data_IF_906190853588
#
_entry.id   IF_906190853588
#
_cell.length_a   1.000
_cell.length_b   1.000
_cell.length_c   1.000
_cell.angle_alpha   90.00
_cell.angle_beta   90.00
_cell.angle_gamma   90.00
#
_symmetry.space_group_name_H-M   'P 1'
#
loop_
_entity.id
_entity.type
_entity.pdbx_description
1 polymer ?
#
# COMPACT_ATOMS: atom_id res chain seq x y z
N UNK A 1 0.43 18.25 -4.29
CA UNK A 1 0.95 18.77 -3.25
C UNK A 1 2.17 19.75 -2.84
N UNK A 2 3.37 18.62 -3.48
CA UNK A 2 4.42 19.97 -3.71
C UNK A 2 4.81 21.02 -3.80
N UNK A 3 3.44 21.30 -5.16
CA UNK A 3 3.69 22.41 -5.35
C UNK A 3 2.73 23.58 -4.39
N UNK A 4 1.84 23.35 -3.64
CA UNK A 4 1.08 24.02 -3.04
C UNK A 4 1.82 23.88 -1.46
N UNK A 5 2.58 22.89 -1.30
CA UNK A 5 2.60 23.12 0.44
C UNK A 5 4.44 22.42 0.69
N UNK A 6 5.41 22.85 1.22
CA UNK A 6 6.32 22.34 1.42
C UNK A 6 6.67 21.14 2.48
N UNK A 7 5.58 20.07 1.41
CA UNK A 7 6.00 18.35 2.41
C UNK A 7 7.08 18.14 1.51
N UNK A 8 7.27 16.92 2.96
CA UNK A 8 8.06 15.99 2.90
C UNK A 8 7.57 14.33 2.51
N UNK A 9 8.03 13.80 1.33
CA UNK A 9 7.52 12.79 0.76
C UNK A 9 8.34 11.45 1.27
N UNK A 10 8.05 10.58 1.99
CA UNK A 10 8.71 9.21 2.68
C UNK A 10 7.85 8.12 2.06
N UNK A 11 8.97 7.69 1.71
CA UNK A 11 8.56 6.05 0.53
C UNK A 11 9.67 4.92 1.17
N UNK A 12 9.16 3.48 1.01
CA UNK A 12 10.62 2.62 1.13
C UNK A 12 11.04 3.02 -0.71
N UNK A 13 12.75 2.53 -0.34
CA UNK A 13 13.30 2.95 -1.66
C UNK A 13 12.50 2.25 -3.06
N UNK A 14 12.18 0.73 -2.82
CA UNK A 14 11.55 0.23 -4.29
C UNK A 14 10.58 1.63 -4.30
N UNK A 15 9.11 1.76 -3.68
CA UNK A 15 8.17 2.74 -3.60
C UNK A 15 9.03 3.61 -4.60
N UNK A 16 9.86 4.33 -4.34
CA UNK A 16 10.40 5.46 -4.60
C UNK A 16 10.66 6.11 -6.08
N UNK A 17 11.46 4.59 -6.47
CA UNK A 17 11.95 3.41 -7.49
C UNK A 17 10.85 3.68 -8.20
N UNK A 18 9.53 2.96 -7.80
CA UNK A 18 8.42 2.67 -8.48
C UNK A 18 7.89 3.82 -9.24
N UNK A 19 7.04 4.75 -8.28
CA UNK A 19 6.36 5.72 -8.41
C UNK A 19 6.91 6.82 -9.46
N UNK A 20 8.37 6.98 -9.65
CA UNK A 20 9.37 7.60 -10.84
C UNK A 20 9.45 6.79 -12.08
N UNK A 21 8.76 5.42 -12.49
CA UNK A 21 8.83 4.81 -13.71
C UNK A 21 7.45 4.67 -14.11
N UNK A 22 6.86 4.92 -15.15
CA UNK A 22 5.57 4.89 -15.73
C UNK A 22 5.35 3.50 -16.34
N UNK A 23 6.39 2.62 -16.41
CA UNK A 23 6.19 0.82 -16.30
C UNK A 23 5.95 0.03 -14.78
N UNK A 24 6.34 0.28 -13.96
CA UNK A 24 6.35 0.25 -12.34
C UNK A 24 5.26 0.72 -12.34
N UNK A 25 4.80 1.54 -12.18
CA UNK A 25 3.73 2.52 -11.48
C UNK A 25 2.10 2.36 -12.17
N UNK A 26 2.26 1.62 -13.04
CA UNK A 26 1.34 0.67 -13.95
C UNK A 26 0.45 2.16 -14.47
N UNK A 27 1.03 3.30 -14.87
CA UNK A 27 0.41 4.34 -15.62
C UNK A 27 0.27 4.08 -16.70
N UNK A 28 1.01 3.37 -17.91
CA UNK A 28 1.33 2.82 -18.36
C UNK A 28 -0.32 2.16 -18.91
N UNK A 29 -0.82 0.70 -17.77
CA UNK A 29 -1.71 0.28 -18.48
C UNK A 29 -3.40 0.67 -17.81
N UNK A 30 -3.36 2.01 -17.36
CA UNK A 30 -4.53 2.58 -16.73
C UNK A 30 -5.62 2.97 -17.70
N UNK A 31 -5.49 3.22 -18.52
CA UNK A 31 -6.47 3.04 -19.46
C UNK A 31 -7.33 1.62 -19.68
N UNK A 32 -6.81 0.84 -19.87
CA UNK A 32 -6.77 -0.53 -19.73
C UNK A 32 -8.03 -1.13 -18.72
N UNK A 33 -7.31 -0.64 -17.72
CA UNK A 33 -7.76 -0.98 -16.28
C UNK A 33 -9.05 -0.62 -16.26
N UNK A 34 -9.24 1.09 -16.78
CA UNK A 34 -10.42 1.50 -16.48
C UNK A 34 -11.21 1.21 -17.76
N UNK A 35 -10.69 0.74 -18.68
CA UNK A 35 -11.88 0.45 -19.95
C UNK A 35 -12.42 -0.83 -19.23
N UNK A 36 -11.60 -2.05 -18.87
CA UNK A 36 -12.37 -3.06 -18.45
C UNK A 36 -13.25 -2.69 -17.03
N UNK A 37 -12.67 -2.03 -15.90
CA UNK A 37 -13.66 -1.78 -14.77
C UNK A 37 -15.14 -0.78 -15.16
N UNK A 38 -14.78 -0.09 -16.31
CA UNK A 38 -16.00 0.40 -16.52
C UNK A 38 -17.62 -0.47 -17.49
N UNK A 39 -16.80 -1.99 -17.40
CA UNK A 39 -17.57 -2.72 -18.19
C UNK A 39 -17.06 -2.42 -19.82
N UNK A 40 -16.47 -1.86 -19.92
CA UNK A 40 -16.14 -1.87 -21.81
C UNK A 40 -17.15 -0.67 -21.98
N UNK A 41 -17.30 0.30 -21.68
CA UNK A 41 -18.70 1.31 -21.72
C UNK A 41 -17.43 2.56 -22.26
N UNK A 42 -16.65 3.10 -21.41
CA UNK A 42 -15.54 4.52 -21.30
C UNK A 42 -14.28 4.07 -21.60
N UNK A 43 -14.14 4.83 -22.44
CA UNK A 43 -12.61 4.74 -22.84
C UNK A 43 -12.53 6.19 -22.54
N UNK A 44 -11.41 6.37 -21.62
CA UNK A 44 -10.80 7.23 -20.57
C UNK A 44 -9.08 7.83 -21.08
N UNK A 45 -8.76 8.47 -21.69
CA UNK A 45 -7.71 8.98 -22.36
C UNK A 45 -6.77 9.35 -21.46
N UNK A 46 -5.61 8.58 -20.41
CA UNK A 46 -4.77 8.65 -19.29
C UNK A 46 -3.35 8.36 -20.09
N UNK A 47 -2.80 9.54 -20.10
CA UNK A 47 -1.13 9.51 -20.71
C UNK A 47 -0.42 8.65 -19.78
N UNK A 48 0.16 7.66 -19.94
CA UNK A 48 1.50 7.31 -18.63
C UNK A 48 2.12 8.52 -18.07
N UNK A 49 1.93 8.46 -16.64
CA UNK A 49 2.88 9.87 -15.71
C UNK A 49 3.84 9.08 -15.02
N UNK A 50 4.72 10.25 -14.86
CA UNK A 50 5.60 9.77 -13.38
C UNK A 50 5.62 10.52 -12.35
N UNK A 51 6.08 10.08 -11.35
CA UNK A 51 6.42 11.12 -10.20
C UNK A 51 7.49 11.43 -9.97
N UNK A 52 7.86 12.67 -9.11
CA UNK A 52 8.71 12.65 -8.52
C UNK A 52 9.06 11.51 -7.07
N UNK A 53 10.76 11.56 -7.38
CA UNK A 53 11.12 10.60 -5.94
C UNK A 53 10.97 10.96 -5.05
N UNK A 54 10.42 10.33 -3.76
CA UNK A 54 10.62 10.53 -2.54
C UNK A 54 11.79 11.26 -1.99
N UNK A 55 11.11 12.60 -0.83
CA UNK A 55 12.66 12.82 -0.45
C UNK A 55 13.47 12.16 0.29
N UNK A 56 12.59 11.21 1.40
CA UNK A 56 13.40 10.77 2.03
C UNK A 56 13.11 8.86 2.01
N UNK A 57 14.08 8.17 1.85
CA UNK A 57 13.71 6.45 1.77
C UNK A 57 14.05 5.98 2.77
N UNK A 58 13.56 4.37 2.64
CA UNK A 58 13.90 3.52 3.87
C UNK A 58 13.97 2.25 3.31
N UNK A 59 14.31 0.96 4.23
CA UNK A 59 14.51 -0.34 3.57
C UNK A 59 13.83 -0.74 4.09
N UNK A 60 13.82 -1.35 5.45
CA UNK A 60 13.08 -2.27 6.04
C UNK A 60 11.97 -1.34 7.08
N UNK A 61 12.40 -0.57 8.03
CA UNK A 61 11.57 0.45 8.76
C UNK A 61 11.80 1.45 9.29
N UNK A 62 11.32 2.64 9.06
CA UNK A 62 11.36 3.57 9.39
C UNK A 62 10.19 4.71 10.79
N UNK A 63 10.90 4.93 12.24
CA UNK A 63 10.19 5.46 12.95
C UNK A 63 10.12 7.09 13.11
N UNK A 64 9.04 8.10 13.03
CA UNK A 64 9.27 9.16 13.09
C UNK A 64 8.37 9.72 14.07
N UNK A 65 8.99 11.40 14.28
CA UNK A 65 7.78 11.87 15.60
C UNK A 65 6.81 12.15 14.53
N UNK A 66 5.36 12.43 14.60
CA UNK A 66 4.36 12.60 14.34
C UNK A 66 3.16 13.63 15.25
N UNK A 67 3.73 14.69 15.74
CA UNK A 67 2.64 15.09 16.62
C UNK A 67 3.52 15.04 17.94
N UNK A 68 2.46 14.61 19.65
CA UNK A 68 3.06 13.80 20.13
C UNK A 68 3.49 12.25 20.18
N UNK A 69 3.30 11.86 19.13
CA UNK A 69 3.47 10.09 18.82
C UNK A 69 3.94 9.93 17.78
N UNK A 70 4.67 8.59 17.73
CA UNK A 70 5.38 8.13 16.89
C UNK A 70 4.65 7.27 15.67
N UNK A 71 5.13 7.61 14.96
CA UNK A 71 4.93 7.01 13.75
C UNK A 71 5.82 5.93 12.89
N UNK A 72 5.28 5.15 12.92
CA UNK A 72 6.20 3.76 12.32
C UNK A 72 5.71 3.66 10.82
N UNK A 73 7.05 3.29 9.91
CA UNK A 73 6.85 3.28 8.62
C UNK A 73 7.27 1.90 8.71
N UNK A 74 6.47 0.63 8.23
CA UNK A 74 7.25 -0.68 8.04
C UNK A 74 6.99 -1.59 6.72
N UNK A 75 8.14 -1.81 5.78
CA UNK A 75 7.76 -2.31 4.51
C UNK A 75 7.37 -3.99 4.93
N UNK A 76 6.57 -4.28 4.43
CA UNK A 76 6.14 -5.40 4.03
C UNK A 76 5.81 -5.71 2.31
N UNK A 77 6.96 -5.87 1.65
CA UNK A 77 6.82 -6.70 0.35
C UNK A 77 6.05 -7.69 0.23
N UNK A 78 5.25 -7.83 -1.07
CA UNK A 78 4.32 -9.03 -1.42
C UNK A 78 3.27 -8.27 -2.94
N UNK A 79 2.36 -7.26 -2.34
CA UNK A 79 1.58 -6.54 -3.25
C UNK A 79 2.46 -6.05 -4.65
N UNK A 80 3.09 -5.04 -3.54
CA UNK A 80 4.32 -4.76 -4.43
C UNK A 80 5.65 -4.81 -3.61
N UNK A 81 6.82 -4.61 -4.13
CA UNK A 81 8.08 -4.68 -3.65
C UNK A 81 7.89 -3.51 -3.23
N UNK A 82 7.67 -2.32 -3.18
CA UNK A 82 7.72 -0.86 -2.42
C UNK A 82 6.21 -1.14 -0.92
N UNK A 83 5.90 -1.81 -1.00
CA UNK A 83 4.70 -1.71 -0.30
C UNK A 83 4.82 -1.99 1.07
N UNK A 84 4.37 -0.92 2.13
CA UNK A 84 4.49 -0.66 3.73
C UNK A 84 2.72 -0.79 4.12
N UNK A 85 2.85 -0.78 5.58
CA UNK A 85 2.49 -0.58 6.39
C UNK A 85 2.81 0.84 7.79
N UNK A 86 1.79 1.55 7.60
CA UNK A 86 1.99 2.85 8.37
C UNK A 86 1.25 2.65 10.27
N UNK A 87 1.76 2.34 10.96
CA UNK A 87 1.36 1.86 12.35
C UNK A 87 1.01 3.81 13.08
N UNK A 88 0.48 4.43 13.38
CA UNK A 88 0.16 5.20 14.76
C UNK A 88 -1.09 5.30 15.62
N UNK A 89 -0.87 5.29 16.46
CA UNK A 89 -1.77 5.72 18.19
C UNK A 89 -2.51 4.24 17.91
N UNK A 90 -2.19 3.38 17.87
CA UNK A 90 -3.42 2.38 18.14
C UNK A 90 -3.54 1.79 16.56
N UNK A 91 -4.13 2.84 15.21
CA UNK A 91 -4.36 2.17 14.23
C UNK A 91 -2.79 1.88 13.53
N UNK A 92 -3.68 1.11 12.25
CA UNK A 92 -2.90 0.70 11.38
C UNK A 92 -3.53 1.14 9.58
N UNK A 93 -2.60 1.58 9.07
CA UNK A 93 -3.15 1.68 7.94
C UNK A 93 -2.06 0.80 6.43
N UNK A 94 -3.08 -0.47 6.02
CA UNK A 94 -2.04 -1.02 5.64
C UNK A 94 -2.54 -1.56 3.85
N UNK A 95 -2.68 -0.40 3.10
CA UNK A 95 -2.92 0.31 2.09
C UNK A 95 -3.82 -1.30 1.67
N UNK A 96 -3.27 -1.88 0.58
CA UNK A 96 -3.98 -3.21 -0.14
C UNK A 96 -4.22 -4.56 0.78
N UNK A 97 -3.27 -4.54 1.84
CA UNK A 97 -3.37 -5.98 2.64
C UNK A 97 -4.41 -6.54 3.31
N UNK A 98 -5.09 -5.55 3.57
CA UNK A 98 -6.41 -5.73 4.63
C UNK A 98 -7.47 -5.10 4.27
N UNK A 99 -8.37 -5.84 2.64
CA UNK A 99 -9.35 -5.35 2.02
C UNK A 99 -10.59 -5.85 2.88
N UNK A 100 -11.35 -5.61 2.91
CA UNK A 100 -12.59 -5.82 3.20
C UNK A 100 -13.49 -6.30 2.08
N UNK A 101 -13.57 -7.44 2.08
CA UNK A 101 -14.20 -8.42 1.33
C UNK A 101 -13.35 -9.03 0.17
N UNK A 102 -12.39 -8.19 0.08
CA UNK A 102 -11.28 -8.82 -0.91
C UNK A 102 -9.61 -9.21 -0.33
N UNK A 103 -9.29 -10.31 -0.83
CA UNK A 103 -7.87 -10.44 -0.55
C UNK A 103 -7.05 -9.64 -1.18
N UNK A 104 -5.80 -9.75 -0.54
CA UNK A 104 -4.59 -9.06 -1.10
C UNK A 104 -3.92 -9.59 -2.54
N UNK A 105 -3.85 -8.73 -3.25
CA UNK A 105 -3.54 -9.17 -4.60
C UNK A 105 -2.14 -9.33 -5.26
N UNK A 106 -1.15 -10.59 -5.25
CA UNK A 106 -0.05 -10.28 -5.15
C UNK A 106 0.91 -10.97 -6.56
N UNK A 107 -0.27 -10.88 -7.61
CA UNK A 107 0.14 -11.69 -9.04
C UNK A 107 0.13 -10.31 -9.90
N UNK A 108 0.03 -8.77 -9.82
CA UNK A 108 0.52 -7.82 -10.12
C UNK A 108 1.75 -7.60 -11.04
N UNK A 109 1.77 -6.98 -11.86
CA UNK A 109 3.27 -6.83 -12.30
C UNK A 109 3.87 -5.98 -10.91
N UNK A 110 5.35 -6.67 -10.65
CA UNK A 110 5.92 -6.14 -9.39
C UNK A 110 5.04 -6.88 -8.18
N UNK A 111 4.42 -7.81 -8.15
CA UNK A 111 3.82 -8.40 -7.08
C UNK A 111 4.58 -9.35 -6.76
N UNK A 112 4.46 -10.33 -5.65
CA UNK A 112 5.79 -11.45 -5.40
C UNK A 112 4.61 -12.47 -4.04
N UNK A 113 4.14 -13.25 -4.14
CA UNK A 113 3.53 -14.39 -3.55
C UNK A 113 4.35 -15.11 -2.24
N UNK A 114 5.73 -15.43 -2.85
CA UNK A 114 6.53 -16.10 -2.24
C UNK A 114 6.92 -14.92 -1.19
N UNK A 115 7.33 -13.52 -1.46
CA UNK A 115 7.33 -12.49 -0.05
C UNK A 115 6.39 -12.30 0.73
N UNK A 116 5.08 -11.91 0.24
CA UNK A 116 4.02 -11.98 1.02
C UNK A 116 3.93 -13.02 2.07
N UNK A 117 3.83 -14.32 1.62
CA UNK A 117 3.58 -15.43 2.19
C UNK A 117 4.65 -15.45 3.65
N UNK A 118 6.32 -15.03 3.48
CA UNK A 118 7.18 -14.48 3.82
C UNK A 118 7.40 -13.80 5.04
N UNK A 119 6.50 -12.75 4.64
CA UNK A 119 7.21 -11.43 5.52
C UNK A 119 6.13 -11.06 6.01
N UNK A 120 4.55 -10.73 4.82
CA UNK A 120 3.46 -9.51 4.88
C UNK A 120 2.71 -10.10 6.22
N UNK A 121 2.30 -11.51 5.47
CA UNK A 121 1.43 -12.54 6.18
C UNK A 121 1.42 -12.82 7.66
N UNK A 122 2.88 -13.38 8.29
CA UNK A 122 3.38 -13.46 9.64
C UNK A 122 3.25 -12.46 10.42
N UNK A 123 3.66 -11.22 9.72
CA UNK A 123 3.78 -9.83 10.35
C UNK A 123 2.04 -9.50 10.61
N UNK A 124 1.06 -9.68 9.51
CA UNK A 124 -0.27 -8.78 10.15
C UNK A 124 -1.10 -9.94 10.75
N UNK A 125 -0.32 -11.40 10.81
CA UNK A 125 -0.92 -12.01 11.76
C UNK A 125 -0.96 -11.82 13.18
N UNK A 126 -0.10 -10.90 13.53
CA UNK A 126 0.43 -10.64 14.34
C UNK A 126 -0.16 -9.48 15.21
N UNK A 127 -0.86 -8.64 14.48
CA UNK A 127 -2.01 -7.42 14.73
C UNK A 127 -3.00 -8.04 16.14
N UNK A 128 -2.94 -7.13 16.88
CA UNK A 128 -3.85 -7.15 18.72
C UNK A 128 -5.10 -7.21 17.75
N UNK A 129 -6.21 -7.87 18.31
CA UNK A 129 -7.91 -7.50 18.08
C UNK A 129 -8.18 -6.00 18.74
N UNK A 130 -9.14 -5.67 17.99
CA UNK A 130 -10.06 -4.30 18.05
C UNK A 130 -8.70 -3.30 17.76
N UNK A 131 -7.50 -3.53 17.23
CA UNK A 131 -6.56 -2.38 16.16
C UNK A 131 -7.41 -2.13 14.90
N UNK A 132 -7.71 -0.59 14.85
CA UNK A 132 -7.78 0.35 13.91
C UNK A 132 -7.63 -0.17 12.53
N UNK A 133 -7.65 -0.73 11.43
CA UNK A 133 -7.53 -1.11 9.93
C UNK A 133 -7.45 0.25 9.32
N UNK A 134 -7.00 1.12 8.89
CA UNK A 134 -7.38 1.73 7.56
C UNK A 134 -6.99 1.06 6.11
N UNK A 135 -7.90 0.56 5.58
CA UNK A 135 -7.16 0.01 3.99
C UNK A 135 -6.96 1.15 3.23
N UNK A 136 -6.51 0.47 1.72
CA UNK A 136 -6.18 1.59 0.58
C UNK A 136 -7.33 1.78 -0.32
N UNK A 137 -8.63 0.67 -0.05
CA UNK A 137 -10.02 0.62 -0.43
C UNK A 137 -10.71 -0.03 0.41
N UNK A 138 -12.25 1.05 0.36
CA UNK A 138 -13.16 0.45 1.34
C UNK A 138 -13.44 0.74 2.66
N UNK A 139 -14.26 0.51 3.98
CA UNK A 139 -14.32 1.08 4.98
C UNK A 139 -13.43 0.80 5.57
N UNK A 140 -12.86 1.61 6.79
CA UNK A 140 -11.97 1.46 8.14
C UNK A 140 -13.08 0.27 8.90
N UNK A 141 -11.78 -0.64 9.56
CA UNK A 141 -13.03 -1.54 10.39
C UNK A 141 -11.86 -1.81 11.68
N UNK A 142 -11.83 -2.88 12.44
CA UNK A 142 -11.11 -3.44 13.83
C UNK A 142 -11.03 -4.58 13.39
N UNK A 143 -9.34 -5.22 13.83
CA UNK A 143 -9.17 -6.25 13.71
C UNK A 143 -10.02 -7.13 14.45
N UNK A 144 -10.62 -8.28 14.28
CA UNK A 144 -10.70 -9.67 14.82
C UNK A 144 -10.58 -10.63 14.11
N UNK A 145 -10.72 -11.87 14.87
CA UNK A 145 -10.91 -13.47 14.50
C UNK A 145 -11.62 -13.37 12.86
N UNK A 146 -12.67 -12.78 12.55
CA UNK A 146 -13.05 -13.15 11.22
C UNK A 146 -12.22 -12.55 10.12
N UNK A 147 -11.80 -11.24 10.39
CA UNK A 147 -11.05 -10.68 9.52
C UNK A 147 -9.80 -11.73 9.60
N UNK A 148 -8.85 -12.41 10.51
CA UNK A 148 -8.29 -13.19 10.73
C UNK A 148 -8.56 -14.30 9.39
N UNK A 149 -9.51 -15.33 9.75
CA UNK A 149 -9.89 -16.22 9.12
C UNK A 149 -9.93 -16.00 7.49
N UNK A 150 -10.89 -14.77 7.37
CA UNK A 150 -10.92 -14.25 6.18
C UNK A 150 -9.59 -13.83 5.16
N UNK A 151 -8.82 -13.53 5.91
CA UNK A 151 -7.28 -13.28 5.07
C UNK A 151 -6.10 -14.34 5.14
N UNK A 152 -6.89 -14.94 6.22
CA UNK A 152 -5.52 -16.31 5.97
C UNK A 152 -4.19 -16.15 7.16
N UNK A 153 -4.92 -14.96 8.05
CA UNK A 153 -3.48 -14.53 9.08
C UNK A 153 -3.67 -15.13 10.19
#
# INVERSE_FOLDING_TARGET
LRETYPVTVVATQACSEGIGNKTRNMSRMMETFLYFKSGEKTFVHYPPFQCEKADLTFTDQLCCEFGAKELELIRLPGHTPGSMVIRYNGCLFCGDYLLPGDKVVTRLPGGDGDAYEKYARPWLGKIADGTWIFPGHGEPFQMNREVREFHDI
#
